data_IF_226471922047
#
_entry.id   IF_226471922047
#
_cell.length_a   1.000
_cell.length_b   1.000
_cell.length_c   1.000
_cell.angle_alpha   90.00
_cell.angle_beta   90.00
_cell.angle_gamma   90.00
#
_symmetry.space_group_name_H-M   'P 1'
#
loop_
_entity.id
_entity.type
_entity.pdbx_description
1 polymer ?
#
# COMPACT_ATOMS: atom_id res chain seq x y z
N UNK A 1 -8.37 -8.86 -1.00
CA UNK A 1 -8.10 -7.97 -1.92
C UNK A 1 -6.79 -7.93 -2.41
N UNK A 2 -6.23 -7.68 -3.85
CA UNK A 2 -4.78 -8.27 -4.49
C UNK A 2 -4.28 -6.94 -5.28
N UNK A 3 -2.91 -7.07 -5.00
CA UNK A 3 -2.11 -5.93 -5.98
C UNK A 3 -2.82 -5.95 -7.83
N UNK A 4 -2.76 -4.93 -7.79
CA UNK A 4 -3.19 -4.72 -9.77
C UNK A 4 -2.59 -5.03 -10.84
N UNK A 5 -1.06 -3.85 -10.02
CA UNK A 5 -0.02 -3.95 -11.20
C UNK A 5 1.43 -3.67 -10.73
N UNK A 6 2.19 -4.32 -11.63
CA UNK A 6 3.64 -3.82 -11.16
C UNK A 6 4.21 -5.43 -10.47
N UNK A 7 5.33 -5.18 -9.87
CA UNK A 7 6.21 -6.35 -9.64
C UNK A 7 5.45 -7.33 -8.76
N UNK A 8 4.41 -6.52 -8.42
CA UNK A 8 3.78 -7.89 -7.47
C UNK A 8 2.53 -8.03 -7.18
N UNK A 9 1.74 -7.76 -8.73
CA UNK A 9 0.92 -8.15 -9.35
C UNK A 9 0.24 -9.18 -9.42
N UNK A 10 -0.95 -9.59 -8.85
CA UNK A 10 -1.90 -10.40 -8.63
C UNK A 10 -1.66 -11.15 -6.89
N UNK A 11 -0.37 -10.68 -6.44
CA UNK A 11 -0.22 -11.24 -4.96
C UNK A 11 -1.64 -10.51 -3.76
N UNK A 12 -2.19 -11.70 -3.34
CA UNK A 12 -3.45 -11.55 -2.82
C UNK A 12 -2.95 -11.02 -1.50
N UNK A 13 -3.74 -9.44 -0.76
CA UNK A 13 -3.10 -9.44 0.72
C UNK A 13 -4.46 -9.62 1.73
N UNK A 14 -3.63 -9.76 2.98
CA UNK A 14 -4.62 -10.14 4.20
C UNK A 14 -5.34 -8.64 4.35
N UNK A 15 -6.35 -8.91 5.17
CA UNK A 15 -7.37 -7.83 5.30
C UNK A 15 -7.54 -7.62 7.43
N UNK A 16 -7.36 -6.70 7.66
CA UNK A 16 -7.69 -6.42 9.82
C UNK A 16 -8.96 -7.17 9.44
N UNK A 17 -9.08 -8.29 10.37
CA UNK A 17 -10.80 -8.06 11.43
C UNK A 17 -11.44 -6.76 11.58
N UNK A 18 -13.11 -7.20 10.92
CA UNK A 18 -13.65 -6.22 11.48
C UNK A 18 -13.32 -5.13 11.47
N UNK A 19 -12.30 -4.27 10.71
CA UNK A 19 -11.84 -2.58 11.26
C UNK A 19 -12.53 -1.92 9.97
N UNK A 20 -12.28 -2.39 8.58
CA UNK A 20 -12.07 -1.51 7.46
C UNK A 20 -13.36 -1.40 6.24
N UNK A 21 -14.13 -0.31 5.88
CA UNK A 21 -14.73 -0.21 4.61
C UNK A 21 -13.57 -0.35 4.04
N UNK A 22 -13.63 -1.75 2.85
CA UNK A 22 -12.68 -1.93 2.12
C UNK A 22 -12.84 -0.64 0.91
N UNK A 23 -11.46 -0.48 0.36
CA UNK A 23 -11.72 0.41 -0.87
C UNK A 23 -11.38 -0.36 -2.10
N UNK A 24 -12.38 -0.09 -3.34
CA UNK A 24 -12.56 -1.03 -4.03
C UNK A 24 -11.75 -1.11 -5.06
N UNK A 25 -11.30 -2.37 -5.57
CA UNK A 25 -10.47 -2.66 -7.23
C UNK A 25 -10.65 -1.44 -8.09
N UNK A 26 -11.62 -1.22 -8.19
CA UNK A 26 -12.17 0.07 -9.26
C UNK A 26 -11.47 1.54 -8.75
N UNK A 27 -11.71 1.75 -7.70
CA UNK A 27 -11.36 2.57 -6.70
C UNK A 27 -9.61 2.89 -6.27
N UNK A 28 -8.85 1.63 -7.03
CA UNK A 28 -7.78 1.94 -6.50
C UNK A 28 -7.00 2.19 -7.74
N UNK A 29 -7.93 1.63 -9.07
CA UNK A 29 -7.77 1.34 -10.10
C UNK A 29 -7.47 2.26 -10.48
N UNK A 30 -8.44 3.35 -10.28
CA UNK A 30 -8.83 5.26 -10.60
C UNK A 30 -7.61 5.51 -10.04
N UNK A 31 -7.52 6.10 -8.80
CA UNK A 31 -6.33 6.17 -7.89
C UNK A 31 -5.10 6.43 -9.30
N UNK A 32 -4.81 5.25 -8.92
CA UNK A 32 -3.47 4.35 -9.46
C UNK A 32 -3.36 5.39 -11.36
N UNK A 33 -4.77 5.35 -12.16
CA UNK A 33 -4.63 5.80 -13.34
C UNK A 33 -4.39 7.38 -13.18
N UNK A 34 -5.27 7.79 -12.19
CA UNK A 34 -5.07 9.67 -12.17
C UNK A 34 -3.21 9.59 -11.74
N UNK A 35 -2.84 9.14 -10.83
CA UNK A 35 -1.39 9.28 -10.70
C UNK A 35 -0.66 9.22 -11.46
N UNK A 36 -0.56 7.96 -12.51
CA UNK A 36 0.05 7.46 -13.73
C UNK A 36 -0.08 8.82 -14.53
N UNK A 37 -1.26 8.87 -14.99
CA UNK A 37 -1.35 10.00 -16.05
C UNK A 37 -1.01 11.70 -15.52
N UNK A 38 -0.43 11.87 -13.73
CA UNK A 38 -0.23 13.31 -13.11
C UNK A 38 1.29 13.09 -12.96
N UNK A 39 1.83 11.82 -12.60
CA UNK A 39 3.16 11.52 -12.54
C UNK A 39 4.19 11.02 -13.60
N UNK A 40 3.32 10.16 -14.35
CA UNK A 40 4.19 9.09 -15.37
C UNK A 40 4.79 7.99 -14.89
N UNK A 41 5.89 7.74 -14.57
CA UNK A 41 6.04 6.61 -14.00
C UNK A 41 6.61 6.45 -12.07
N UNK A 42 5.95 5.32 -11.35
CA UNK A 42 6.47 5.72 -10.19
C UNK A 42 8.15 5.66 -10.00
N UNK A 43 8.79 5.18 -10.71
CA UNK A 43 10.36 5.61 -10.35
C UNK A 43 11.08 6.85 -9.38
N UNK A 44 11.59 7.05 -8.83
CA UNK A 44 11.34 8.05 -8.01
C UNK A 44 10.97 9.18 -7.70
N UNK A 45 9.04 7.87 -7.49
CA UNK A 45 7.86 8.55 -6.16
C UNK A 45 8.44 8.28 -4.91
N UNK A 46 8.24 9.03 -3.96
CA UNK A 46 7.88 8.98 -2.69
C UNK A 46 6.28 9.16 -2.26
N UNK A 47 5.95 8.11 -1.68
CA UNK A 47 4.43 8.41 -1.06
C UNK A 47 4.05 8.44 0.14
N UNK A 48 3.40 8.99 0.47
CA UNK A 48 2.58 9.61 1.62
C UNK A 48 1.32 8.93 1.89
N UNK A 49 1.06 7.33 2.33
CA UNK A 49 -0.17 6.58 2.93
C UNK A 49 -1.45 7.12 4.53
N UNK A 50 -1.53 7.98 4.31
CA UNK A 50 -2.50 8.22 6.08
C UNK A 50 -3.81 7.84 5.80
N UNK A 51 -3.71 6.94 7.32
CA UNK A 51 -4.92 6.00 7.49
C UNK A 51 -4.79 4.24 6.54
N UNK A 52 -3.80 3.81 6.61
CA UNK A 52 -3.05 3.21 5.89
C UNK A 52 -4.03 1.98 5.70
N UNK A 53 -4.81 1.97 6.53
CA UNK A 53 -5.19 0.44 7.13
C UNK A 53 -4.53 -1.29 6.63
N UNK A 54 -4.87 -1.47 5.60
CA UNK A 54 -3.97 -3.30 5.51
C UNK A 54 -3.16 -2.49 4.34
N UNK A 55 -2.56 -1.43 4.00
CA UNK A 55 -1.62 -0.91 3.34
C UNK A 55 -1.66 -0.83 1.90
N UNK A 56 -2.81 -1.40 1.34
CA UNK A 56 -3.78 -1.06 -0.14
C UNK A 56 -2.99 -0.39 -1.02
N UNK A 57 -2.98 0.99 -0.36
CA UNK A 57 -2.76 1.64 -1.77
C UNK A 57 -0.71 2.07 -1.49
N UNK A 58 -0.19 1.93 -0.23
CA UNK A 58 0.93 2.15 -0.24
C UNK A 58 1.65 0.99 -0.71
N UNK A 59 1.21 -0.52 -0.66
CA UNK A 59 1.92 -1.34 -1.13
C UNK A 59 1.56 -1.91 -2.99
N UNK A 60 0.63 -1.17 -3.31
CA UNK A 60 0.26 -1.28 -4.89
C UNK A 60 1.39 0.32 -5.44
N UNK A 61 1.60 1.10 -4.59
CA UNK A 61 2.85 1.95 -5.36
C UNK A 61 3.56 1.82 -5.18
N UNK A 62 4.38 0.56 -3.75
CA UNK A 62 5.73 -0.26 -3.97
C UNK A 62 5.81 -1.26 -5.46
N UNK A 63 4.36 -1.59 -5.26
CA UNK A 63 4.68 -2.84 -6.35
C UNK A 63 4.77 -2.58 -7.56
N UNK A 64 4.24 -0.41 -8.14
CA UNK A 64 4.50 0.15 -9.22
C UNK A 64 5.83 0.88 -9.48
N UNK A 65 6.85 0.52 -8.62
CA UNK A 65 8.10 0.82 -8.57
C UNK A 65 8.31 2.24 -7.11
N UNK A 66 7.24 2.57 -6.64
CA UNK A 66 7.83 4.06 -5.62
C UNK A 66 8.95 3.36 -4.65
N UNK A 67 9.74 4.61 -4.75
CA UNK A 67 11.21 4.12 -4.33
C UNK A 67 10.71 4.66 -2.94
N UNK A 68 9.58 5.12 -2.35
CA UNK A 68 10.02 5.17 -0.78
C UNK A 68 8.15 5.39 -0.58
N UNK A 69 7.59 5.00 0.73
CA UNK A 69 6.04 4.92 1.04
C UNK A 69 6.23 5.32 3.03
N UNK A 70 6.00 6.02 3.27
CA UNK A 70 5.81 6.45 4.34
C UNK A 70 4.20 6.10 4.36
N UNK A 71 3.66 5.10 5.82
CA UNK A 71 2.39 4.83 6.19
C UNK A 71 2.17 5.07 7.15
N UNK A 72 0.89 5.50 7.88
CA UNK A 72 0.67 5.40 9.20
C UNK A 72 -1.12 5.36 9.37
N UNK A 73 -1.24 4.58 10.64
CA UNK A 73 -2.40 3.86 11.13
C UNK A 73 -2.66 3.95 12.58
N UNK A 74 -3.47 4.03 13.06
CA UNK A 74 -3.76 4.15 14.50
C UNK A 74 -4.01 2.98 15.19
N UNK A 75 -4.48 2.18 14.21
CA UNK A 75 -5.41 0.63 14.93
C UNK A 75 -4.36 -0.13 14.60
N UNK A 76 -3.83 -0.61 16.00
CA UNK A 76 -2.70 -2.23 15.86
C UNK A 76 -2.75 -3.29 15.32
N UNK A 77 -4.16 -3.52 14.86
CA UNK A 77 -4.87 -4.76 14.16
C UNK A 77 -4.41 -4.47 12.59
N UNK A 78 -4.62 -3.09 12.42
CA UNK A 78 -4.24 -2.97 10.41
C UNK A 78 -2.64 -2.17 10.79
N UNK A 79 -2.24 -2.05 11.41
CA UNK A 79 -0.71 -1.81 11.27
C UNK A 79 -0.33 -3.39 11.01
N UNK A 80 -0.27 -4.09 11.52
CA UNK A 80 0.15 -5.60 11.83
C UNK A 80 -0.17 -6.01 10.48
N UNK A 81 -1.22 -6.60 10.02
CA UNK A 81 -2.10 -6.38 8.66
C UNK A 81 -0.59 -6.02 7.83
N UNK A 82 -0.47 -4.94 8.05
CA UNK A 82 -0.08 -3.85 6.59
C UNK A 82 1.66 -4.42 6.75
N UNK A 83 2.04 -4.76 7.93
CA UNK A 83 3.57 -5.44 7.74
C UNK A 83 3.52 -6.81 7.25
N UNK A 84 2.48 -7.71 7.37
CA UNK A 84 2.41 -8.63 6.53
C UNK A 84 2.29 -8.82 5.44
N UNK A 85 1.36 -7.89 5.04
CA UNK A 85 1.57 -7.42 3.63
C UNK A 85 2.54 -7.26 2.87
N UNK A 86 3.12 -6.21 2.97
CA UNK A 86 4.45 -5.53 3.08
C UNK A 86 5.30 -6.79 2.58
N UNK A 87 5.82 -7.61 3.77
CA UNK A 87 6.20 -8.82 3.35
C UNK A 87 6.27 -9.65 2.26
N UNK A 88 4.80 -9.97 1.77
CA UNK A 88 4.21 -10.39 0.87
C UNK A 88 4.88 -9.55 -0.35
N UNK A 89 4.55 -8.66 -0.47
CA UNK A 89 4.98 -7.47 -1.51
C UNK A 89 6.40 -7.82 -1.67
N UNK A 90 6.97 -7.48 -0.23
CA UNK A 90 8.62 -7.74 -0.96
C UNK A 90 9.25 -8.97 -1.41
N UNK A 91 8.50 -10.38 -1.39
CA UNK A 91 8.64 -11.36 -1.72
C UNK A 91 8.68 -11.32 -3.29
N UNK A 92 7.89 -10.45 -3.46
CA UNK A 92 7.71 -10.43 -5.33
C UNK A 92 8.90 -9.46 -6.00
N UNK A 93 9.60 -9.43 -5.03
CA UNK A 93 11.23 -8.60 -5.66
C UNK A 93 10.81 -7.53 -5.68
N UNK A 94 10.00 -6.32 -4.85
CA UNK A 94 9.80 -5.22 -5.20
C UNK A 94 10.51 -4.42 -4.20
N UNK A 95 11.45 -3.60 -4.84
CA UNK A 95 13.08 -2.84 -4.03
C UNK A 95 12.08 -1.74 -3.43
N UNK A 96 11.21 -0.80 -3.31
CA UNK A 96 11.28 0.29 -2.61
C UNK A 96 11.22 -0.04 -0.73
N UNK A 97 11.10 0.97 -0.39
CA UNK A 97 11.04 0.99 1.13
C UNK A 97 9.95 1.35 1.56
N UNK A 98 9.59 0.70 2.70
CA UNK A 98 8.21 0.79 3.40
C UNK A 98 8.31 0.65 4.69
N UNK A 99 7.78 2.01 5.01
CA UNK A 99 7.70 2.40 6.57
C UNK A 99 6.63 2.59 7.20
N UNK A 100 6.00 1.72 8.07
CA UNK A 100 4.43 2.34 8.95
C UNK A 100 5.08 3.10 10.24
N UNK A 101 4.24 3.91 10.22
CA UNK A 101 4.03 4.63 11.86
C UNK A 101 2.95 4.69 12.17
N UNK A 102 3.13 3.59 13.47
CA UNK A 102 1.82 3.67 14.29
C UNK A 102 1.66 5.43 15.03
N UNK A 103 0.26 5.51 14.75
CA UNK A 103 -0.09 6.74 15.56
C UNK A 103 -0.46 6.80 16.89
N UNK A 104 0.28 7.12 17.94
CA UNK A 104 0.50 7.48 18.73
C UNK A 104 -1.07 8.72 19.67
N UNK A 105 -2.04 8.27 19.77
CA UNK A 105 -2.99 8.60 20.42
C UNK A 105 -2.55 10.28 21.08
N UNK A 106 -2.24 11.78 21.15
CA UNK A 106 -2.44 12.60 22.21
C UNK A 106 -3.36 12.24 23.07
#
# INVERSE_FOLDING_TARGET
MRIISGTAKGRRLGEPANVTRPTSDRAREGIFSALTSSFGAFAGVKLLDLFAGSGAIGLEAISRGATEVDATDNNQAAVECCLKNYELVKQSGATGKFNIHKQSAK
#
